data_IF_029435750755
#
_entry.id   IF_029435750755
#
_cell.length_a   1.000
_cell.length_b   1.000
_cell.length_c   1.000
_cell.angle_alpha   90.00
_cell.angle_beta   90.00
_cell.angle_gamma   90.00
#
_symmetry.space_group_name_H-M   'P 1'
#
loop_
_entity.id
_entity.type
_entity.pdbx_description
1 polymer ?
#
# COMPACT_ATOMS: atom_id res chain seq x y z
N UNK A 1 -22.96 -28.83 -43.48
CA UNK A 1 -21.72 -29.87 -43.12
C UNK A 1 -20.62 -28.77 -42.41
N UNK A 2 -20.66 -28.77 -41.29
CA UNK A 2 -19.96 -27.62 -40.09
C UNK A 2 -19.26 -28.10 -39.63
N UNK A 3 -18.05 -27.94 -39.86
CA UNK A 3 -16.91 -28.49 -39.04
C UNK A 3 -16.67 -27.81 -37.88
N UNK A 4 -17.12 -28.18 -36.77
CA UNK A 4 -16.60 -28.12 -34.78
C UNK A 4 -15.38 -28.59 -35.02
N UNK A 5 -14.38 -27.36 -35.02
CA UNK A 5 -12.99 -26.91 -34.22
C UNK A 5 -13.27 -26.35 -32.49
N UNK A 6 -13.05 -27.50 -31.65
CA UNK A 6 -12.76 -27.35 -30.25
C UNK A 6 -11.91 -26.46 -29.94
N UNK A 7 -12.66 -24.94 -28.89
CA UNK A 7 -12.20 -24.46 -28.23
C UNK A 7 -11.76 -24.93 -26.82
N UNK A 8 -10.30 -25.73 -26.73
CA UNK A 8 -9.98 -25.68 -25.36
C UNK A 8 -10.30 -24.47 -24.63
N UNK A 9 -10.91 -24.98 -23.44
CA UNK A 9 -11.19 -24.15 -22.40
C UNK A 9 -10.21 -23.98 -21.15
N UNK A 10 -9.97 -22.19 -21.56
CA UNK A 10 -9.15 -21.83 -20.27
C UNK A 10 -10.13 -21.72 -19.28
N UNK A 11 -9.32 -22.87 -18.02
CA UNK A 11 -9.68 -22.54 -16.79
C UNK A 11 -9.69 -21.71 -15.70
N UNK A 12 -10.70 -21.39 -15.02
CA UNK A 12 -10.88 -21.35 -13.79
C UNK A 12 -10.01 -19.69 -13.46
N UNK A 13 -10.53 -18.67 -14.30
CA UNK A 13 -10.34 -17.02 -14.17
C UNK A 13 -11.07 -16.87 -12.87
N UNK A 14 -10.07 -16.13 -11.87
CA UNK A 14 -10.98 -15.73 -10.60
C UNK A 14 -12.59 -14.96 -11.50
N UNK A 15 -13.63 -15.06 -10.02
CA UNK A 15 -14.72 -14.42 -10.35
C UNK A 15 -14.46 -13.12 -10.21
N UNK A 16 -14.41 -12.20 -10.66
CA UNK A 16 -14.89 -10.76 -10.39
C UNK A 16 -16.24 -10.46 -10.41
N UNK A 17 -16.96 -10.56 -9.32
CA UNK A 17 -18.12 -10.32 -8.76
C UNK A 17 -19.03 -8.83 -8.60
N UNK A 18 -17.76 -7.59 -8.95
CA UNK A 18 -18.70 -6.39 -8.69
C UNK A 18 -17.54 -5.50 -9.21
N UNK A 19 -17.92 -4.29 -9.43
CA UNK A 19 -17.05 -2.75 -9.16
C UNK A 19 -16.96 -2.00 -7.94
N UNK A 20 -16.09 -1.40 -7.62
CA UNK A 20 -15.75 -0.56 -6.67
C UNK A 20 -16.65 0.68 -6.85
N UNK A 21 -17.86 1.40 -6.17
CA UNK A 21 -18.48 2.25 -6.54
C UNK A 21 -18.03 3.26 -6.61
N UNK A 22 -18.21 4.42 -7.26
CA UNK A 22 -17.45 5.92 -7.42
C UNK A 22 -18.37 6.94 -6.96
N UNK A 23 -17.83 7.56 -6.21
CA UNK A 23 -18.23 8.77 -5.42
C UNK A 23 -18.18 10.10 -5.58
N UNK A 24 -18.53 11.29 -5.96
CA UNK A 24 -18.26 12.70 -6.21
C UNK A 24 -18.63 12.77 -4.22
N UNK A 25 -17.08 13.05 -3.77
CA UNK A 25 -16.99 13.27 -2.42
C UNK A 25 -17.81 14.73 -1.82
N UNK A 26 -17.49 15.55 -2.59
CA UNK A 26 -18.16 17.32 -2.66
C UNK A 26 -19.65 17.07 -2.34
N UNK A 27 -19.81 15.79 -2.65
CA UNK A 27 -21.76 15.87 -2.26
C UNK A 27 -21.82 14.68 -1.84
N UNK A 28 -21.02 14.43 -0.97
CA UNK A 28 -20.84 13.04 0.17
C UNK A 28 -20.55 13.52 1.46
N UNK A 29 -21.54 13.58 3.12
CA UNK A 29 -21.42 13.84 4.13
C UNK A 29 -20.52 13.21 4.63
N UNK A 30 -19.94 13.08 5.96
CA UNK A 30 -19.25 12.36 6.48
C UNK A 30 -19.69 11.68 7.23
N UNK A 31 -21.56 11.75 7.71
CA UNK A 31 -22.27 10.88 7.95
C UNK A 31 -22.89 9.74 7.05
N UNK A 32 -22.97 10.19 6.05
CA UNK A 32 -23.29 9.36 4.75
C UNK A 32 -22.17 8.40 4.30
N UNK A 33 -21.36 8.96 4.55
CA UNK A 33 -19.69 8.26 4.24
C UNK A 33 -19.41 7.28 5.32
N UNK A 34 -19.92 7.53 6.31
CA UNK A 34 -19.78 6.54 7.61
C UNK A 34 -21.10 5.27 7.98
N UNK A 35 -22.41 5.63 7.19
CA UNK A 35 -23.06 5.14 6.87
C UNK A 35 -22.93 4.19 5.77
N UNK A 36 -22.93 4.68 4.97
CA UNK A 36 -22.59 3.41 3.35
C UNK A 36 -21.17 3.25 3.27
N UNK A 37 -20.16 3.44 4.04
CA UNK A 37 -18.59 3.04 3.70
C UNK A 37 -18.37 2.24 4.44
N UNK A 38 -18.13 2.87 5.44
CA UNK A 38 -16.91 2.81 6.54
C UNK A 38 -17.71 2.13 7.54
N UNK A 39 -18.73 1.94 8.50
CA UNK A 39 -19.40 1.30 9.14
C UNK A 39 -19.80 -0.39 8.54
N UNK A 40 -19.96 -0.51 7.40
CA UNK A 40 -20.51 -1.69 6.25
C UNK A 40 -19.03 -2.27 6.15
N UNK A 41 -18.11 -1.89 5.95
CA UNK A 41 -16.54 -1.99 5.83
C UNK A 41 -16.36 -2.42 4.14
N UNK A 42 -16.82 -1.23 3.38
CA UNK A 42 -17.36 -1.11 2.34
C UNK A 42 -16.13 -0.48 1.61
N UNK A 43 -15.35 -0.68 -0.08
CA UNK A 43 -14.26 -0.01 -0.49
C UNK A 43 -15.60 1.21 -1.48
N UNK A 44 -14.83 2.45 -1.51
CA UNK A 44 -15.10 3.40 -2.59
C UNK A 44 -14.19 4.36 -2.83
N UNK A 45 -14.61 4.36 -4.52
CA UNK A 45 -13.68 5.38 -4.97
C UNK A 45 -14.43 6.66 -4.84
N UNK A 46 -13.60 7.68 -4.33
CA UNK A 46 -13.95 9.33 -3.81
C UNK A 46 -13.33 10.27 -5.24
N UNK A 47 -14.77 10.73 -5.37
CA UNK A 47 -13.94 11.71 -7.04
C UNK A 47 -14.37 13.23 -6.29
N UNK A 48 -13.21 14.29 -6.99
CA UNK A 48 -13.51 15.83 -6.59
C UNK A 48 -13.26 16.52 -5.06
N UNK A 49 -11.49 15.63 -4.80
CA UNK A 49 -11.73 15.95 -3.09
C UNK A 49 -10.22 16.42 -3.09
N UNK A 50 -8.89 16.02 -4.41
CA UNK A 50 -7.97 16.58 -4.76
C UNK A 50 -7.97 17.42 -5.74
N UNK A 51 -8.55 18.35 -6.25
CA UNK A 51 -8.44 19.12 -7.49
C UNK A 51 -7.51 20.11 -7.18
N UNK A 52 -7.85 20.62 -5.86
CA UNK A 52 -7.44 21.88 -5.38
C UNK A 52 -5.75 21.68 -5.01
N UNK A 53 -5.53 20.44 -4.68
CA UNK A 53 -4.52 19.98 -4.17
C UNK A 53 -3.10 20.43 -5.14
N UNK A 54 -2.22 20.83 -4.09
CA UNK A 54 -0.80 21.13 -4.60
C UNK A 54 0.21 20.44 -5.73
N UNK A 55 -0.13 18.96 -5.10
CA UNK A 55 0.85 18.01 -5.69
C UNK A 55 0.04 17.84 -6.91
N UNK A 56 -1.26 18.42 -7.40
CA UNK A 56 -1.92 18.28 -8.85
C UNK A 56 -1.47 19.34 -9.55
N UNK A 57 -0.89 20.41 -9.44
CA UNK A 57 0.38 21.39 -9.92
C UNK A 57 1.83 21.39 -9.93
N UNK A 58 2.50 20.63 -9.06
CA UNK A 58 3.39 20.62 -8.44
C UNK A 58 4.43 19.42 -9.29
N UNK A 59 3.62 18.66 -8.80
CA UNK A 59 4.42 17.27 -8.92
C UNK A 59 4.26 16.57 -10.66
N UNK A 60 3.39 17.66 -11.43
CA UNK A 60 3.41 17.45 -12.68
C UNK A 60 3.97 17.98 -13.53
N UNK A 61 4.07 17.74 -14.83
CA UNK A 61 4.21 18.93 -15.71
C UNK A 61 3.56 19.90 -15.74
N UNK A 62 3.95 21.12 -16.50
CA UNK A 62 3.00 22.06 -16.51
C UNK A 62 2.33 22.08 -18.47
N UNK A 63 3.38 21.08 -18.84
CA UNK A 63 3.26 20.90 -20.15
C UNK A 63 2.10 19.86 -20.64
N UNK A 64 1.90 18.59 -19.62
CA UNK A 64 1.01 17.56 -19.45
C UNK A 64 1.02 17.58 -18.10
N UNK A 65 -0.62 17.52 -17.84
CA UNK A 65 -0.78 17.03 -16.33
C UNK A 65 -1.03 15.75 -16.18
N UNK A 66 -0.61 14.92 -17.12
CA UNK A 66 -0.79 13.37 -16.39
C UNK A 66 0.64 12.89 -16.81
N UNK A 67 1.88 13.53 -16.75
CA UNK A 67 3.28 13.35 -16.76
C UNK A 67 3.49 14.08 -15.59
N UNK A 68 4.28 13.05 -14.61
CA UNK A 68 5.09 13.13 -13.68
C UNK A 68 6.42 13.78 -13.50
N UNK A 69 6.59 15.11 -13.04
CA UNK A 69 7.39 15.82 -13.16
C UNK A 69 8.74 15.53 -11.96
N UNK A 70 9.49 14.77 -12.70
CA UNK A 70 10.45 13.54 -12.03
C UNK A 70 11.55 14.69 -11.30
N UNK A 71 11.96 16.07 -11.77
CA UNK A 71 12.85 16.64 -11.74
C UNK A 71 12.44 18.07 -10.66
N UNK A 72 10.82 18.23 -10.34
CA UNK A 72 10.34 18.91 -9.33
C UNK A 72 10.69 17.87 -7.88
N UNK A 73 10.41 16.81 -8.17
CA UNK A 73 10.51 15.55 -7.00
C UNK A 73 11.77 15.55 -6.36
N UNK A 74 13.37 15.41 -7.27
CA UNK A 74 14.67 15.42 -7.67
C UNK A 74 15.02 16.50 -6.72
N UNK A 75 14.39 17.55 -6.39
CA UNK A 75 15.02 19.06 -6.48
C UNK A 75 14.03 19.22 -5.01
N UNK A 76 13.15 18.91 -5.21
CA UNK A 76 12.44 19.11 -3.41
C UNK A 76 12.78 18.35 -2.49
N UNK A 77 12.87 16.59 -3.08
CA UNK A 77 13.48 15.68 -1.92
C UNK A 77 14.41 15.13 -1.90
N UNK A 78 15.43 16.15 -1.96
CA UNK A 78 17.10 15.76 -1.78
C UNK A 78 17.59 14.73 -0.52
N UNK A 79 16.38 13.93 -0.46
CA UNK A 79 16.95 13.18 0.57
C UNK A 79 17.61 12.27 0.66
N UNK A 80 19.20 12.05 1.36
CA UNK A 80 20.41 11.40 1.08
C UNK A 80 20.13 9.79 0.44
N UNK A 81 18.96 9.16 1.01
CA UNK A 81 18.50 8.18 1.88
C UNK A 81 16.83 7.50 1.32
N UNK A 82 16.35 7.58 0.25
CA UNK A 82 15.34 7.10 0.26
C UNK A 82 14.87 5.60 0.07
N UNK A 83 13.82 4.64 0.41
CA UNK A 83 13.54 3.10 0.48
C UNK A 83 13.18 2.95 -1.32
N UNK A 84 13.76 2.08 -1.40
CA UNK A 84 13.69 1.48 -2.76
C UNK A 84 13.34 -0.20 -2.88
N UNK A 85 11.99 -0.23 -3.50
CA UNK A 85 12.20 -2.07 -3.64
C UNK A 85 12.38 -2.41 -5.17
N UNK A 86 13.48 -3.41 -5.11
CA UNK A 86 13.95 -3.66 -6.17
C UNK A 86 12.61 -4.93 -6.84
N UNK A 87 12.18 -5.07 -7.78
CA UNK A 87 10.84 -5.62 -8.03
C UNK A 87 11.55 -6.99 -9.06
N UNK A 88 12.51 -6.93 -9.29
CA UNK A 88 13.36 -7.93 -10.40
C UNK A 88 13.99 -8.96 -9.14
N UNK A 89 14.10 -8.67 -8.01
CA UNK A 89 15.13 -9.89 -7.06
C UNK A 89 14.18 -9.74 -5.37
N UNK A 90 14.87 -11.00 -5.10
CA UNK A 90 13.84 -11.26 -3.85
C UNK A 90 14.85 -11.50 -2.91
N UNK A 91 14.41 -11.05 -1.43
CA UNK A 91 15.22 -11.41 -0.14
C UNK A 91 14.18 -12.18 0.66
N UNK A 92 14.35 -13.39 0.73
CA UNK A 92 13.74 -13.93 1.50
C UNK A 92 12.49 -13.94 0.86
N UNK A 93 11.20 -13.64 2.36
CA UNK A 93 9.85 -13.63 1.78
C UNK A 93 9.08 -12.27 1.60
N UNK A 94 10.10 -11.02 0.91
CA UNK A 94 10.21 -9.55 0.65
C UNK A 94 11.06 -9.00 -0.40
N UNK A 95 10.85 -7.95 -1.71
CA UNK A 95 11.49 -7.37 -2.61
C UNK A 95 12.91 -6.88 -1.52
N UNK A 96 13.58 -7.02 -2.55
CA UNK A 96 15.09 -6.63 -2.08
C UNK A 96 14.64 -5.05 -1.82
N UNK A 97 15.17 -4.71 -0.64
CA UNK A 97 15.55 -2.91 -0.65
C UNK A 97 16.86 -2.62 -0.48
N UNK A 98 16.89 -1.05 -1.34
CA UNK A 98 17.82 -0.79 -1.67
C UNK A 98 17.68 0.49 -0.89
N UNK A 99 18.75 1.20 -0.42
CA UNK A 99 19.28 2.46 -0.27
C UNK A 99 19.51 3.23 -1.24
N UNK A 100 18.94 4.90 -1.83
CA UNK A 100 19.43 5.50 -2.31
C UNK A 100 18.90 6.95 -2.61
N UNK A 101 19.63 7.65 -3.23
CA UNK A 101 19.51 9.56 -3.08
C UNK A 101 17.95 9.34 -4.18
N UNK A 102 16.90 10.47 -3.95
CA UNK A 102 15.80 11.01 -4.69
C UNK A 102 16.42 11.17 -5.75
N UNK A 103 17.45 11.79 -6.53
CA UNK A 103 18.08 12.17 -7.59
C UNK A 103 18.42 10.39 -8.27
N UNK A 104 19.34 9.55 -7.91
CA UNK A 104 19.89 8.30 -8.53
C UNK A 104 18.61 7.62 -8.96
N UNK A 105 17.27 7.78 -7.72
CA UNK A 105 16.30 6.76 -8.19
C UNK A 105 15.70 7.57 -9.50
N UNK A 106 15.37 8.89 -9.62
CA UNK A 106 15.41 9.62 -10.59
C UNK A 106 15.76 9.50 -12.32
N UNK A 107 16.98 9.38 -12.02
CA UNK A 107 17.78 9.43 -12.97
C UNK A 107 17.43 7.85 -13.87
N UNK A 108 16.98 7.03 -12.63
CA UNK A 108 16.91 5.31 -13.39
C UNK A 108 15.41 5.27 -13.97
N UNK A 109 14.74 5.77 -13.44
CA UNK A 109 13.31 6.07 -13.71
C UNK A 109 13.72 6.41 -15.53
N UNK A 110 13.87 7.88 -15.57
CA UNK A 110 14.31 8.38 -17.24
C UNK A 110 14.94 7.50 -17.50
N UNK A 111 16.36 6.88 -17.38
CA UNK A 111 17.18 6.10 -18.00
C UNK A 111 15.89 4.43 -18.51
N UNK A 112 15.49 3.94 -17.42
CA UNK A 112 14.41 2.83 -18.15
C UNK A 112 13.12 3.32 -19.18
N UNK A 113 12.83 4.55 -19.27
CA UNK A 113 11.84 5.17 -20.07
C UNK A 113 12.67 5.08 -21.32
N UNK A 114 13.56 5.42 -21.60
CA UNK A 114 14.42 5.98 -22.55
C UNK A 114 15.07 4.58 -23.40
N UNK A 115 15.47 3.67 -22.93
CA UNK A 115 15.83 2.54 -23.46
C UNK A 115 14.94 1.43 -22.69
N UNK A 116 13.77 0.93 -24.03
CA UNK A 116 12.93 -0.05 -24.10
C UNK A 116 13.68 -1.16 -24.13
N UNK A 117 15.06 -1.46 -23.55
CA UNK A 117 15.47 -2.66 -23.03
C UNK A 117 15.14 -3.10 -21.64
N UNK A 118 14.25 -4.27 -21.83
CA UNK A 118 13.76 -5.24 -20.56
C UNK A 118 14.40 -5.82 -19.43
N UNK A 119 15.85 -5.54 -19.64
CA UNK A 119 17.06 -5.85 -18.77
C UNK A 119 17.30 -5.22 -17.29
N UNK A 120 17.12 -4.05 -17.42
CA UNK A 120 17.30 -3.10 -15.95
C UNK A 120 16.14 -3.58 -14.83
N UNK A 121 16.77 -3.72 -13.57
CA UNK A 121 16.24 -3.61 -12.71
C UNK A 121 15.23 -2.82 -12.28
N UNK A 122 13.65 -3.17 -11.72
CA UNK A 122 12.59 -2.54 -12.18
C UNK A 122 12.50 -2.08 -10.32
N UNK A 123 12.99 -0.48 -10.39
CA UNK A 123 12.87 -0.11 -9.61
C UNK A 123 11.49 0.24 -9.35
N UNK A 124 10.73 0.80 -7.07
CA UNK A 124 9.80 0.96 -6.80
C UNK A 124 9.81 1.41 -5.66
N UNK A 125 10.16 3.17 -6.01
CA UNK A 125 10.33 3.67 -4.59
C UNK A 125 9.11 3.87 -3.73
N UNK A 126 9.44 2.84 -2.68
CA UNK A 126 7.91 3.11 -1.46
C UNK A 126 8.50 3.72 -0.25
N UNK A 127 8.61 4.87 -0.09
CA UNK A 127 9.30 5.60 1.46
C UNK A 127 8.25 5.94 2.31
N UNK A 128 8.72 5.09 3.68
CA UNK A 128 7.59 5.19 4.78
C UNK A 128 8.24 6.71 5.53
N UNK A 129 9.15 6.77 5.59
CA UNK A 129 9.95 7.99 6.64
C UNK A 129 9.57 9.70 5.51
N UNK A 130 9.02 9.81 4.98
CA UNK A 130 8.52 11.12 4.62
C UNK A 130 7.78 11.92 5.63
N UNK A 131 7.13 10.73 6.43
CA UNK A 131 6.50 11.45 7.86
C UNK A 131 6.99 12.56 8.87
N UNK A 132 8.39 12.56 8.66
CA UNK A 132 8.99 13.76 9.85
C UNK A 132 9.35 14.54 9.05
N UNK A 133 9.40 14.86 7.66
CA UNK A 133 9.36 16.37 6.68
C UNK A 133 7.95 17.09 6.81
N UNK A 134 6.85 16.31 6.59
CA UNK A 134 5.50 16.42 6.26
C UNK A 134 4.76 16.78 7.67
N UNK A 135 5.34 16.58 8.95
CA UNK A 135 4.48 16.19 9.79
C UNK A 135 2.98 15.10 10.07
N UNK A 136 3.07 14.17 8.95
CA UNK A 136 1.69 13.16 9.13
C UNK A 136 2.53 11.85 9.82
N UNK A 137 1.48 11.55 10.14
CA UNK A 137 2.09 9.66 11.37
C UNK A 137 2.00 9.05 10.12
N UNK A 138 1.78 8.90 9.05
CA UNK A 138 2.34 7.61 8.40
C UNK A 138 1.91 8.15 6.49
N UNK A 139 2.47 8.23 5.64
CA UNK A 139 2.74 8.50 4.21
C UNK A 139 3.47 7.54 3.56
N UNK A 140 2.85 6.94 2.25
CA UNK A 140 3.42 6.24 1.27
C UNK A 140 3.69 6.74 0.22
N UNK A 141 4.30 7.20 -0.43
CA UNK A 141 4.65 7.84 -1.29
C UNK A 141 4.98 6.67 -2.80
N UNK A 142 4.56 6.71 -3.74
CA UNK A 142 4.99 5.28 -4.80
C UNK A 142 5.07 5.90 -5.92
N UNK A 143 6.29 5.44 -6.20
CA UNK A 143 7.23 5.77 -7.60
C UNK A 143 7.62 5.07 -8.54
N UNK A 144 7.01 4.71 -9.71
CA UNK A 144 7.78 3.52 -10.25
C UNK A 144 7.53 3.99 -12.36
N UNK A 145 8.02 3.73 -13.23
CA UNK A 145 7.98 3.69 -14.60
C UNK A 145 6.92 2.01 -14.51
N UNK A 146 6.14 2.34 -15.91
CA UNK A 146 5.35 1.61 -16.80
C UNK A 146 6.39 0.08 -16.40
N UNK A 147 6.32 -0.53 -15.97
CA UNK A 147 6.41 -2.49 -16.21
C UNK A 147 5.39 -2.97 -15.86
N UNK A 148 5.17 -4.42 -16.50
CA UNK A 148 4.44 -4.92 -16.10
C UNK A 148 4.22 -6.55 -14.82
N UNK A 149 5.14 -5.89 -13.62
CA UNK A 149 5.36 -6.52 -12.61
C UNK A 149 4.69 -5.55 -11.22
N UNK A 150 4.68 -7.03 -10.18
CA UNK A 150 3.22 -6.47 -9.47
C UNK A 150 3.71 -6.31 -7.92
N UNK A 151 3.54 -5.47 -7.17
CA UNK A 151 4.16 -5.77 -5.61
C UNK A 151 3.00 -6.76 -4.76
N UNK A 152 3.65 -7.53 -4.49
CA UNK A 152 3.38 -8.14 -3.22
C UNK A 152 3.39 -7.48 -1.84
N UNK A 153 2.74 -7.59 -0.88
CA UNK A 153 2.45 -7.21 0.38
C UNK A 153 2.95 -7.81 1.36
N UNK A 154 3.92 -7.96 2.71
CA UNK A 154 4.17 -8.75 3.55
C UNK A 154 2.82 -9.94 4.18
N UNK A 155 1.64 -9.45 4.18
CA UNK A 155 0.73 -10.36 4.08
C UNK A 155 -0.35 -11.06 3.68
N UNK A 156 0.02 -10.55 1.95
CA UNK A 156 -0.91 -11.59 1.08
C UNK A 156 -0.37 -12.15 0.33
N UNK A 157 -0.90 -13.82 0.72
CA UNK A 157 -0.42 -15.05 -0.25
C UNK A 157 -0.42 -14.90 -1.14
N UNK A 158 0.46 -14.98 -2.55
CA UNK A 158 0.19 -14.91 -3.94
C UNK A 158 -0.24 -14.19 -4.60
N UNK A 159 0.40 -13.87 -6.06
CA UNK A 159 0.19 -12.68 -6.99
C UNK A 159 -1.24 -13.75 -7.72
N UNK A 160 -2.28 -12.79 -7.64
CA UNK A 160 -3.46 -13.36 -8.33
C UNK A 160 -3.36 -13.78 -9.55
N UNK A 161 -2.64 -13.07 -10.54
CA UNK A 161 -2.54 -13.76 -11.88
C UNK A 161 -1.47 -14.89 -11.80
N UNK A 162 -0.75 -15.45 -10.86
CA UNK A 162 -0.02 -16.73 -11.12
C UNK A 162 -0.92 -17.71 -10.76
N UNK A 163 -0.37 -18.95 -11.53
CA UNK A 163 -1.12 -20.50 -10.80
C UNK A 163 -1.48 -20.74 -9.65
N UNK A 164 -2.71 -20.26 -9.10
CA UNK A 164 -3.21 -20.90 -7.52
C UNK A 164 -3.13 -21.83 -7.34
N UNK A 165 -2.04 -23.12 -6.84
CA UNK A 165 -3.08 -24.03 -6.79
C UNK A 165 -3.86 -24.85 -5.66
N UNK A 166 -4.88 -25.13 -6.20
CA UNK A 166 -6.18 -25.57 -5.54
C UNK A 166 -6.39 -26.78 -4.59
N UNK A 167 -5.08 -27.55 -4.59
CA UNK A 167 -4.77 -28.08 -3.86
C UNK A 167 -4.08 -27.45 -2.49
N UNK A 168 -3.77 -26.51 -2.17
CA UNK A 168 -3.18 -25.61 -1.23
C UNK A 168 -3.90 -25.10 -0.82
N UNK A 169 -5.08 -24.33 -1.96
CA UNK A 169 -5.76 -23.20 -1.37
C UNK A 169 -7.20 -23.74 -2.05
N UNK A 170 -8.12 -24.29 -1.51
CA UNK A 170 -8.88 -25.33 -2.40
C UNK A 170 -10.36 -24.69 -2.27
N UNK A 171 -10.21 -23.10 -1.32
CA UNK A 171 -11.45 -22.32 -1.35
C UNK A 171 -11.11 -20.92 -2.00
N UNK A 172 -10.28 -20.73 -3.10
CA UNK A 172 -9.53 -19.61 -3.87
C UNK A 172 -10.76 -19.40 -4.62
N UNK A 173 -11.39 -20.54 -5.04
CA UNK A 173 -12.01 -20.54 -6.71
C UNK A 173 -13.37 -19.99 -6.16
N UNK A 174 -13.56 -20.05 -4.56
CA UNK A 174 -15.23 -19.25 -3.89
C UNK A 174 -14.36 -18.10 -3.82
N UNK A 175 -13.14 -17.16 -3.37
CA UNK A 175 -13.06 -15.95 -3.00
C UNK A 175 -13.89 -15.19 -4.14
N UNK A 176 -14.77 -13.88 -3.63
CA UNK A 176 -14.92 -12.27 -4.50
C UNK A 176 -14.17 -11.71 -5.01
N UNK A 177 -13.81 -10.77 -5.73
CA UNK A 177 -13.27 -9.79 -5.96
C UNK A 177 -13.95 -8.83 -6.81
N UNK A 178 -13.41 -7.70 -6.32
CA UNK A 178 -13.36 -5.97 -6.96
C UNK A 178 -12.73 -5.58 -7.82
N UNK A 179 -12.82 -5.15 -8.69
CA UNK A 179 -12.07 -3.93 -9.38
C UNK A 179 -12.06 -2.96 -9.65
N UNK A 180 -11.16 -2.18 -9.94
CA UNK A 180 -11.29 -0.43 -10.15
C UNK A 180 -9.81 -0.18 -10.87
N UNK A 181 -9.60 0.78 -12.03
CA UNK A 181 -8.86 1.35 -12.30
C UNK A 181 -9.33 2.38 -11.56
N UNK A 182 -7.92 3.11 -10.90
CA UNK A 182 -8.08 4.97 -10.19
C UNK A 182 -7.47 5.96 -11.17
N UNK A 183 -8.15 6.39 -11.38
CA UNK A 183 -8.04 7.51 -12.43
C UNK A 183 -7.21 9.12 -11.32
N UNK A 184 -6.56 9.94 -12.11
CA UNK A 184 -5.91 10.80 -11.68
C UNK A 184 -6.96 11.52 -10.64
N UNK A 185 -6.43 11.85 -9.38
CA UNK A 185 -7.23 12.97 -8.16
C UNK A 185 -8.44 11.98 -7.93
N UNK A 186 -8.88 10.78 -8.02
CA UNK A 186 -9.62 10.03 -7.36
C UNK A 186 -8.70 9.59 -5.99
N UNK A 187 -9.57 9.12 -5.18
CA UNK A 187 -9.00 8.61 -4.00
C UNK A 187 -10.02 7.48 -3.88
N UNK A 188 -9.27 6.08 -3.15
CA UNK A 188 -9.90 4.82 -2.78
C UNK A 188 -9.95 4.69 -1.38
N UNK A 189 -11.08 4.59 -0.75
CA UNK A 189 -11.44 3.92 0.86
C UNK A 189 -11.12 2.54 0.69
N UNK A 190 -9.93 1.91 1.14
CA UNK A 190 -9.57 0.68 1.47
C UNK A 190 -10.14 0.04 3.02
N UNK A 191 -11.17 -0.34 2.97
CA UNK A 191 -11.42 -0.74 4.51
C UNK A 191 -10.46 -1.86 5.47
N UNK A 192 -10.09 -1.42 6.49
CA UNK A 192 -9.66 -2.85 7.45
C UNK A 192 -9.89 -4.12 7.13
N UNK A 193 -8.96 -4.72 6.71
CA UNK A 193 -9.40 -6.62 6.70
C UNK A 193 -9.24 -6.60 4.62
N UNK A 194 -9.39 -5.65 4.09
CA UNK A 194 -9.63 -5.63 2.52
C UNK A 194 -8.16 -6.28 2.42
N UNK A 195 -7.93 -7.49 1.20
CA UNK A 195 -7.16 -8.26 0.65
C UNK A 195 -6.76 -6.88 -0.29
N UNK A 196 -5.53 -6.23 -0.93
CA UNK A 196 -5.81 -5.74 -1.86
C UNK A 196 -4.61 -5.52 -2.50
N UNK A 197 -4.36 -5.65 -4.26
CA UNK A 197 -3.24 -5.51 -4.85
C UNK A 197 -2.95 -4.32 -6.04
N UNK A 198 -2.13 -3.93 -6.32
CA UNK A 198 -2.30 -2.88 -6.81
C UNK A 198 -1.30 -2.77 -8.08
N UNK A 199 -1.56 -2.49 -9.57
CA UNK A 199 -1.00 -2.57 -10.83
C UNK A 199 -0.75 -1.26 -10.83
N UNK A 200 0.36 -0.31 -11.52
CA UNK A 200 0.71 0.90 -12.29
C UNK A 200 -0.06 0.40 -13.74
N UNK A 201 -0.74 1.26 -14.00
CA UNK A 201 -0.70 0.93 -15.65
C UNK A 201 0.15 2.27 -16.47
N UNK A 202 0.07 3.09 -15.63
CA UNK A 202 1.03 4.03 -16.36
C UNK A 202 1.99 4.51 -14.99
N UNK A 203 2.70 5.89 -15.96
CA UNK A 203 3.90 6.76 -14.64
C UNK A 203 3.25 7.04 -13.72
N UNK A 204 3.38 6.98 -12.10
CA UNK A 204 2.42 6.91 -11.64
C UNK A 204 2.96 7.29 -10.10
N UNK A 205 2.70 8.32 -9.29
CA UNK A 205 2.98 9.06 -8.06
C UNK A 205 1.74 9.03 -7.47
N UNK A 206 1.59 8.39 -5.97
CA UNK A 206 0.60 8.34 -5.25
C UNK A 206 1.27 8.54 -3.98
N UNK A 207 -0.10 8.81 -3.26
CA UNK A 207 -0.06 8.99 -1.24
C UNK A 207 -0.76 8.10 -0.76
N UNK A 208 -0.45 7.66 0.02
CA UNK A 208 -1.91 6.96 0.61
C UNK A 208 -1.40 7.03 2.15
N UNK A 209 -2.13 6.77 3.28
CA UNK A 209 -2.20 7.14 4.69
C UNK A 209 -2.92 6.10 5.32
N UNK A 210 -2.58 5.54 6.67
CA UNK A 210 -3.62 4.50 6.81
C UNK A 210 -3.78 5.34 8.64
N UNK A 211 -5.12 4.87 8.58
CA UNK A 211 -5.65 5.55 9.90
C UNK A 211 -6.75 4.73 10.59
N UNK A 212 -7.06 4.89 11.93
CA UNK A 212 -7.93 4.41 12.75
C UNK A 212 -8.83 4.90 13.17
N UNK A 213 -10.12 4.38 14.24
CA UNK A 213 -11.19 4.92 14.37
C UNK A 213 -12.05 4.28 15.19
N UNK A 214 -13.23 4.56 15.83
CA UNK A 214 -13.87 3.84 16.61
C UNK A 214 -14.27 2.40 15.81
N UNK A 215 -14.86 2.45 14.46
CA UNK A 215 -15.03 1.46 14.06
C UNK A 215 -14.09 0.30 13.83
N UNK A 216 -12.76 0.37 13.44
CA UNK A 216 -11.73 -0.61 13.78
C UNK A 216 -11.40 -0.84 14.81
N UNK A 217 -11.23 0.04 15.81
CA UNK A 217 -10.92 -0.07 17.13
C UNK A 217 -10.52 -1.33 17.85
N UNK A 218 -11.04 -2.43 17.26
CA UNK A 218 -10.86 -3.41 17.62
C UNK A 218 -9.60 -4.39 17.16
N UNK A 219 -9.40 -3.78 15.49
CA UNK A 219 -8.43 -5.03 15.48
C UNK A 219 -6.87 -4.40 15.27
N UNK A 220 -6.94 -3.11 16.16
CA UNK A 220 -5.63 -2.34 16.08
C UNK A 220 -5.39 -2.62 17.64
N UNK A 221 -6.50 -3.31 18.80
CA UNK A 221 -6.38 -3.63 20.07
C UNK A 221 -5.49 -5.56 19.65
N UNK A 222 -5.91 -5.99 18.72
CA UNK A 222 -5.62 -7.44 18.46
C UNK A 222 -4.23 -7.47 18.07
N UNK A 223 -4.27 -6.09 17.30
CA UNK A 223 -2.69 -6.55 16.80
C UNK A 223 -1.75 -6.18 17.86
N UNK A 224 -1.94 -4.65 18.85
CA UNK A 224 -1.27 -4.58 19.25
C UNK A 224 -0.99 -5.69 20.67
N UNK A 225 -2.14 -6.66 21.07
CA UNK A 225 -2.38 -7.52 22.07
C UNK A 225 -1.54 -8.68 21.13
N UNK A 226 -1.49 -9.16 20.18
CA UNK A 226 -0.54 -10.40 19.60
C UNK A 226 1.05 -9.60 19.52
N UNK A 227 1.41 -9.01 18.82
CA UNK A 227 2.78 -8.32 18.75
C UNK A 227 3.28 -7.63 20.02
N UNK A 228 2.31 -7.71 21.14
CA UNK A 228 2.77 -7.84 22.29
C UNK A 228 3.30 -8.90 23.26
N UNK A 229 2.56 -9.85 23.27
CA UNK A 229 3.00 -11.45 23.19
C UNK A 229 4.09 -11.74 22.11
N UNK A 230 4.17 -11.86 21.00
CA UNK A 230 5.66 -11.96 20.08
C UNK A 230 6.68 -10.86 21.51
N UNK A 231 6.29 -10.15 21.12
CA UNK A 231 7.94 -8.86 21.62
C UNK A 231 8.11 -9.61 22.56
N UNK A 232 7.25 -10.12 23.65
CA UNK A 232 7.63 -10.79 24.92
C UNK A 232 8.27 -11.71 25.12
N UNK A 233 7.51 -12.42 24.43
CA UNK A 233 7.99 -14.18 24.34
C UNK A 233 9.20 -14.17 23.28
N UNK A 234 9.90 -12.99 22.71
CA UNK A 234 11.16 -13.38 22.13
C UNK A 234 12.42 -12.84 22.76
N UNK A 235 12.13 -12.30 24.35
CA UNK A 235 12.89 -11.54 25.08
C UNK A 235 12.78 -12.39 26.24
N UNK A 236 11.83 -13.03 26.64
CA UNK A 236 11.54 -13.98 27.74
C UNK A 236 12.37 -14.88 28.61
N UNK A 237 13.97 -15.32 28.12
CA UNK A 237 14.97 -15.33 28.27
C UNK A 237 15.70 -14.52 29.06
N UNK A 238 15.44 -13.37 29.24
CA UNK A 238 16.38 -12.35 29.85
C UNK A 238 15.16 -11.52 30.98
N UNK A 239 14.18 -12.09 31.26
CA UNK A 239 13.23 -11.86 32.58
C UNK A 239 13.97 -11.25 33.74
N UNK A 240 14.70 -12.54 33.95
CA UNK A 240 15.35 -12.50 35.69
C UNK A 240 16.30 -11.62 35.93
N UNK A 241 16.70 -11.15 34.64
CA UNK A 241 18.07 -9.92 34.86
C UNK A 241 17.94 -8.87 34.23
N UNK A 242 16.19 -8.45 33.50
CA UNK A 242 16.25 -6.99 33.20
C UNK A 242 14.88 -6.66 34.61
N UNK A 243 15.91 -5.44 34.88
CA UNK A 243 15.15 -4.57 35.92
C UNK A 243 13.98 -4.12 35.12
N UNK A 244 13.36 -3.62 34.32
CA UNK A 244 12.04 -3.17 33.72
C UNK A 244 12.00 -3.95 32.32
N UNK A 245 11.24 -5.59 32.47
CA UNK A 245 10.91 -6.16 31.38
C UNK A 245 9.93 -5.46 30.78
N UNK A 246 8.94 -5.48 31.49
CA UNK A 246 7.47 -4.56 31.24
C UNK A 246 7.51 -3.29 30.27
N UNK A 247 8.84 -2.63 30.78
CA UNK A 247 8.96 -1.20 29.71
C UNK A 247 9.73 -1.62 28.63
N UNK A 248 10.82 -2.81 28.86
CA UNK A 248 11.42 -2.96 27.41
C UNK A 248 10.29 -3.85 26.22
N UNK A 249 9.27 -4.83 27.07
CA UNK A 249 8.24 -5.54 26.28
C UNK A 249 7.32 -4.21 25.50
N UNK A 250 7.07 -2.76 26.36
CA UNK A 250 6.42 -1.87 25.70
C UNK A 250 7.19 -0.78 24.49
N UNK A 251 8.71 -0.81 25.15
CA UNK A 251 9.24 -0.09 23.51
C UNK A 251 9.64 -0.97 22.43
N UNK A 252 9.51 -2.18 22.70
CA UNK A 252 9.96 -3.32 21.69
C UNK A 252 8.39 -2.91 20.61
N UNK A 253 7.39 -2.74 21.70
CA UNK A 253 5.55 -2.90 20.75
C UNK A 253 6.08 -1.63 19.75
N UNK A 254 6.23 -0.59 20.54
CA UNK A 254 5.85 0.80 19.96
C UNK A 254 7.32 0.59 18.89
N UNK A 255 8.07 -0.05 18.96
CA UNK A 255 9.01 -0.01 18.12
C UNK A 255 8.57 -0.61 16.72
N UNK A 256 7.96 -1.64 17.24
CA UNK A 256 7.54 -2.81 16.09
C UNK A 256 5.97 -2.43 15.50
N UNK A 257 5.14 -2.10 16.18
CA UNK A 257 3.72 -1.88 15.94
C UNK A 257 3.59 -0.27 15.82
N UNK A 258 4.67 0.40 15.96
CA UNK A 258 4.76 2.09 15.71
C UNK A 258 3.86 2.90 17.00
N UNK A 259 3.47 2.04 18.19
CA UNK A 259 2.33 2.58 19.27
C UNK A 259 2.39 1.48 20.15
N UNK A 260 2.48 1.57 21.49
CA UNK A 260 2.25 0.68 22.71
C UNK A 260 1.27 0.72 23.31
N UNK A 261 1.11 0.20 24.28
CA UNK A 261 -0.69 0.08 25.02
C UNK A 261 -0.94 1.59 25.80
N UNK A 262 -0.06 2.15 26.41
CA UNK A 262 0.29 3.07 26.81
C UNK A 262 -0.29 4.70 25.47
N UNK A 263 0.43 4.84 25.05
CA UNK A 263 0.43 5.64 23.41
C UNK A 263 -0.93 4.86 22.81
N UNK A 264 -1.63 4.04 23.40
CA UNK A 264 -2.89 3.45 23.06
C UNK A 264 -4.21 4.06 23.10
N UNK A 265 -3.91 3.78 24.79
CA UNK A 265 -4.83 4.39 25.61
C UNK A 265 -5.15 5.57 25.82
N UNK A 266 -3.91 6.88 25.83
CA UNK A 266 -3.56 8.17 25.31
C UNK A 266 -4.34 8.59 24.56
N UNK A 267 -4.49 7.80 23.06
CA UNK A 267 -4.74 7.91 22.03
C UNK A 267 -6.54 7.73 21.82
N UNK A 268 -7.43 6.87 22.51
CA UNK A 268 -8.28 6.77 22.68
C UNK A 268 -9.22 7.38 23.61
N UNK A 269 -8.30 8.18 24.32
CA UNK A 269 -8.93 9.32 25.91
C UNK A 269 -8.75 10.76 25.98
N UNK A 270 -8.16 10.66 24.50
CA UNK A 270 -7.61 12.11 23.87
C UNK A 270 -9.28 12.74 23.61
N UNK A 271 -9.94 13.84 24.24
CA UNK A 271 -11.36 14.69 23.56
C UNK A 271 -11.69 14.93 22.36
#
# INVERSE_FOLDING_TARGET
MDRTAGGSGIGGRVKVVGHVERVDARRLCYAEFVDRFMRPNRPVVLTGLTSSWRSCQDWTLAADRRAPDLEFLARTFPSPFVQVADCSSWEFSDQKRLEMSMREFVDHWVGSSSNGNSGGSLLYLKDWHFVKELGLLFMLMFLGPTAGRQMNLRSSVYNINDDVSEKQFPEFNNAEWLECTQEQNEIIFVPSGWYHQVHNLEDTISINHNWFNGYNLHWVWNLLHEDYKVAKDYIEDIRDICDDFEGLCQRNLAANTGMNFYDFFVFITRP
#
